data_IF_950111350779
#
_entry.id   IF_950111350779
#
_cell.length_a   1.000
_cell.length_b   1.000
_cell.length_c   1.000
_cell.angle_alpha   90.00
_cell.angle_beta   90.00
_cell.angle_gamma   90.00
#
_symmetry.space_group_name_H-M   'P 1'
#
loop_
_entity.id
_entity.type
_entity.pdbx_description
1 polymer ?
#
# COMPACT_ATOMS: atom_id res chain seq x y z
N UNK A 1 16.76 26.12 10.19
CA UNK A 1 16.44 24.86 10.68
C UNK A 1 16.90 23.97 9.48
N UNK A 2 17.92 23.15 9.36
CA UNK A 2 17.88 22.49 8.07
C UNK A 2 16.75 21.65 6.98
N UNK A 3 16.34 21.73 6.43
CA UNK A 3 15.18 21.16 5.99
C UNK A 3 15.53 19.51 5.95
N UNK A 4 15.42 18.67 6.88
CA UNK A 4 15.90 17.05 6.37
C UNK A 4 15.01 16.88 4.87
N UNK A 5 16.07 16.26 3.94
CA UNK A 5 15.77 15.87 2.70
C UNK A 5 15.08 14.40 2.50
N UNK A 6 13.97 14.21 2.53
CA UNK A 6 12.97 12.92 2.19
C UNK A 6 13.46 11.92 1.24
N UNK A 7 14.63 11.53 1.98
CA UNK A 7 15.52 10.06 0.65
C UNK A 7 14.63 9.35 0.35
N UNK A 8 13.44 8.74 1.11
CA UNK A 8 12.06 8.32 0.41
C UNK A 8 11.49 8.62 -0.92
N UNK A 9 11.72 9.90 -0.85
CA UNK A 9 11.12 10.46 -1.98
C UNK A 9 12.25 10.30 -2.98
N UNK A 10 12.89 10.43 -2.91
CA UNK A 10 14.13 10.14 -3.99
C UNK A 10 14.44 8.52 -4.44
N UNK A 11 14.02 7.60 -3.62
CA UNK A 11 13.87 6.44 -3.95
C UNK A 11 12.96 5.75 -4.49
N UNK A 12 10.99 7.00 -4.34
CA UNK A 12 10.34 6.50 -4.59
C UNK A 12 9.81 7.06 -6.13
N UNK A 13 10.52 8.08 -6.81
CA UNK A 13 10.99 8.42 -7.68
C UNK A 13 11.94 7.28 -8.52
N UNK A 14 12.83 7.17 -8.32
CA UNK A 14 14.03 6.33 -8.93
C UNK A 14 13.87 5.17 -9.35
N UNK A 15 12.97 4.45 -8.05
CA UNK A 15 12.81 2.59 -8.58
C UNK A 15 11.70 2.91 -8.06
N UNK A 16 10.76 3.29 -6.82
CA UNK A 16 10.24 2.32 -5.67
C UNK A 16 8.96 2.42 -6.31
N UNK A 17 8.13 3.73 -6.93
CA UNK A 17 7.16 3.54 -7.27
C UNK A 17 6.19 2.52 -7.91
N UNK A 18 7.21 1.23 -8.62
CA UNK A 18 6.34 -0.02 -9.21
C UNK A 18 5.53 -0.37 -7.99
N UNK A 19 6.45 -0.94 -7.06
CA UNK A 19 6.24 -2.13 -6.20
C UNK A 19 4.69 -0.97 -5.16
N UNK A 20 5.35 0.25 -5.02
CA UNK A 20 4.49 1.42 -3.64
C UNK A 20 3.15 1.41 -4.77
N UNK A 21 2.94 1.56 -6.28
CA UNK A 21 1.47 1.78 -6.60
C UNK A 21 1.05 0.14 -6.31
N UNK A 22 1.97 -0.41 -6.75
CA UNK A 22 1.33 -2.22 -6.71
C UNK A 22 -0.01 -2.22 -5.08
N UNK A 23 0.91 -1.98 -4.28
CA UNK A 23 0.55 -1.88 -2.92
C UNK A 23 0.01 -1.47 -2.51
N UNK A 24 -0.82 0.07 -3.03
CA UNK A 24 -1.56 1.23 -2.37
C UNK A 24 -2.58 0.68 -3.26
N UNK A 25 -2.80 0.14 -4.83
CA UNK A 25 -3.91 -0.03 -5.50
C UNK A 25 -4.49 -1.54 -4.88
N UNK A 26 -3.97 -2.25 -4.78
CA UNK A 26 -3.83 -4.12 -3.42
C UNK A 26 -4.98 -3.52 -2.41
N UNK A 27 -4.24 -2.54 -1.30
CA UNK A 27 -4.98 -1.77 0.15
C UNK A 27 -6.15 -1.14 -0.07
N UNK A 28 -5.75 -0.45 -1.66
CA UNK A 28 -7.27 0.02 -1.87
C UNK A 28 -8.64 -0.87 -1.69
N UNK A 29 -8.39 -2.26 -2.87
CA UNK A 29 -9.64 -2.89 -2.99
C UNK A 29 -9.67 -3.77 -1.70
N UNK A 30 -9.04 -3.93 -1.06
CA UNK A 30 -8.69 -4.66 0.39
C UNK A 30 -9.49 -4.13 1.35
N UNK A 31 -8.94 -2.53 1.54
CA UNK A 31 -10.33 -2.05 2.94
C UNK A 31 -11.42 -1.62 1.79
N UNK A 32 -12.18 -1.08 0.58
CA UNK A 32 -13.17 -0.85 0.06
C UNK A 32 -13.86 -2.62 0.14
N UNK A 33 -13.50 -3.46 0.18
CA UNK A 33 -14.21 -4.99 0.52
C UNK A 33 -14.09 -5.71 1.90
N UNK A 34 -13.71 -4.79 2.87
CA UNK A 34 -13.37 -5.12 4.17
C UNK A 34 -14.39 -5.84 4.82
N UNK A 35 -15.90 -5.50 4.76
CA UNK A 35 -17.15 -5.68 5.15
C UNK A 35 -17.70 -7.38 4.49
N UNK A 36 -16.66 -7.48 3.60
CA UNK A 36 -16.92 -9.10 3.50
C UNK A 36 -16.44 -9.78 3.69
N UNK A 37 -14.67 -9.38 4.30
CA UNK A 37 -13.94 -10.50 4.93
C UNK A 37 -14.58 -11.48 6.27
N UNK A 38 -14.36 -12.92 6.64
CA UNK A 38 -15.13 -13.66 7.63
C UNK A 38 -14.76 -13.25 8.84
N UNK A 39 -13.59 -12.74 9.09
CA UNK A 39 -13.23 -11.94 10.10
C UNK A 39 -13.94 -10.65 10.56
N UNK A 40 -14.13 -10.11 9.81
CA UNK A 40 -14.97 -8.74 10.05
C UNK A 40 -16.19 -8.98 10.16
N UNK A 41 -16.99 -10.03 8.83
CA UNK A 41 -18.38 -10.43 8.96
C UNK A 41 -18.94 -10.26 9.82
N UNK A 42 -18.22 -11.90 10.31
CA UNK A 42 -18.74 -12.40 11.62
C UNK A 42 -18.60 -11.67 13.36
N UNK A 43 -18.23 -10.53 13.02
CA UNK A 43 -18.09 -9.24 14.62
C UNK A 43 -18.69 -8.22 13.90
N UNK A 44 -19.80 -7.86 14.30
CA UNK A 44 -20.96 -7.30 14.16
C UNK A 44 -20.65 -5.86 14.67
N UNK A 45 -19.70 -5.99 15.79
CA UNK A 45 -19.47 -4.90 16.59
C UNK A 45 -18.31 -3.88 16.45
N UNK A 46 -17.53 -4.53 15.88
CA UNK A 46 -16.58 -3.71 14.40
C UNK A 46 -16.76 -3.27 13.33
N UNK A 47 -17.72 -3.91 12.66
CA UNK A 47 -18.21 -4.21 11.28
C UNK A 47 -18.17 -2.63 10.98
N UNK A 48 -19.04 -2.43 11.60
CA UNK A 48 -19.56 -0.37 10.83
C UNK A 48 -18.61 0.55 10.58
N UNK A 49 -17.28 0.49 11.93
CA UNK A 49 -16.96 0.86 12.18
C UNK A 49 -15.40 0.93 10.92
N UNK A 50 -15.21 -0.45 10.80
CA UNK A 50 -13.90 -0.83 9.68
C UNK A 50 -14.40 -0.56 8.50
N UNK A 51 -15.49 -0.81 8.05
CA UNK A 51 -15.78 -0.75 6.07
C UNK A 51 -16.09 1.03 6.44
N UNK A 52 -16.61 1.57 7.28
CA UNK A 52 -16.14 3.39 6.78
C UNK A 52 -15.29 4.07 7.14
N UNK A 53 -14.35 3.55 7.91
CA UNK A 53 -12.93 3.46 7.95
C UNK A 53 -12.08 2.98 6.29
N UNK A 54 -12.49 2.07 6.10
CA UNK A 54 -11.84 0.96 4.77
C UNK A 54 -12.69 1.95 3.63
N UNK A 55 -13.84 2.63 3.64
CA UNK A 55 -14.24 3.32 2.52
C UNK A 55 -13.20 4.58 2.07
N UNK A 56 -13.05 5.82 3.16
CA UNK A 56 -12.41 6.51 3.27
C UNK A 56 -11.09 6.24 2.78
N UNK A 57 -10.45 5.44 3.53
CA UNK A 57 -8.99 5.33 3.29
C UNK A 57 -9.04 4.27 1.22
N UNK A 58 -10.31 4.22 0.69
CA UNK A 58 -10.11 3.68 -0.54
C UNK A 58 -10.30 5.07 -1.43
N UNK A 59 -11.41 5.64 -0.72
CA UNK A 59 -10.99 7.30 -1.61
C UNK A 59 -10.02 7.88 -1.00
N UNK A 60 -9.26 7.64 -0.55
CA UNK A 60 -7.77 8.37 -0.29
C UNK A 60 -7.02 8.08 -1.55
N UNK A 61 -6.68 6.70 -1.26
CA UNK A 61 -5.86 5.96 -2.26
C UNK A 61 -5.42 6.95 -3.40
N UNK A 62 -6.54 6.74 -4.02
CA UNK A 62 -6.48 6.93 -6.03
C UNK A 62 -5.91 8.64 -5.97
N UNK A 63 -5.84 9.14 -4.67
CA UNK A 63 -5.67 10.85 -4.85
C UNK A 63 -3.42 10.74 -4.85
N UNK A 64 -3.10 9.69 -4.21
CA UNK A 64 -1.93 9.43 -3.18
C UNK A 64 -1.03 8.81 -4.80
N UNK A 65 -2.00 7.82 -5.39
CA UNK A 65 -1.53 7.25 -6.63
C UNK A 65 -1.57 8.47 -7.77
N UNK A 66 -1.95 9.73 -8.00
CA UNK A 66 -1.80 10.44 -8.54
C UNK A 66 -0.78 11.17 -8.07
N UNK A 67 -0.85 11.95 -6.82
CA UNK A 67 0.69 12.35 -6.49
C UNK A 67 1.90 11.86 -6.64
N UNK A 68 1.85 10.53 -6.47
CA UNK A 68 2.70 9.28 -7.09
C UNK A 68 3.34 10.17 -8.66
N UNK A 69 2.30 9.48 -9.52
CA UNK A 69 2.80 9.50 -10.66
C UNK A 69 3.09 10.95 -11.17
N UNK A 70 2.08 11.64 -10.93
CA UNK A 70 2.89 13.43 -11.20
C UNK A 70 4.25 13.57 -10.64
N UNK A 71 4.79 12.94 -9.27
CA UNK A 71 6.14 13.26 -8.94
C UNK A 71 7.12 12.36 -9.52
N UNK A 72 6.75 11.73 -10.56
CA UNK A 72 7.80 11.11 -11.31
C UNK A 72 8.51 12.17 -11.99
N UNK A 73 8.04 12.89 -12.76
CA UNK A 73 8.14 14.29 -13.79
C UNK A 73 8.53 15.25 -12.98
N UNK A 74 7.76 15.69 -11.32
CA UNK A 74 7.80 16.59 -11.04
C UNK A 74 8.54 16.57 -9.06
N UNK A 75 9.70 16.97 -9.04
CA UNK A 75 10.50 16.38 -7.61
C UNK A 75 9.58 17.31 -6.41
N UNK A 76 8.95 18.56 -6.71
CA UNK A 76 8.67 18.87 -5.87
C UNK A 76 6.94 18.25 -5.65
N UNK A 77 6.22 17.72 -6.32
CA UNK A 77 5.34 16.98 -6.15
C UNK A 77 5.20 15.47 -5.59
N UNK A 78 6.66 15.19 -5.50
CA UNK A 78 6.83 13.94 -4.87
C UNK A 78 6.92 14.36 -3.57
N UNK A 79 7.67 15.18 -2.73
CA UNK A 79 7.96 15.43 -1.46
C UNK A 79 6.71 15.87 -0.86
N UNK A 80 5.17 15.96 -1.41
CA UNK A 80 3.86 15.65 -0.69
C UNK A 80 3.68 14.60 -0.43
N UNK A 81 3.70 13.36 -1.01
CA UNK A 81 3.82 12.17 -0.67
C UNK A 81 4.41 11.91 0.99
N UNK A 82 5.38 12.31 1.29
CA UNK A 82 5.65 12.05 2.58
C UNK A 82 4.36 11.98 3.77
N UNK A 83 3.51 13.15 3.79
CA UNK A 83 2.66 13.39 4.29
C UNK A 83 1.65 11.81 4.66
N UNK A 84 1.54 10.93 3.63
CA UNK A 84 1.63 10.00 2.75
C UNK A 84 2.00 8.46 3.61
N UNK A 85 3.32 8.91 3.84
CA UNK A 85 4.41 7.41 4.33
C UNK A 85 3.58 6.07 4.98
N UNK A 86 2.52 6.88 6.30
CA UNK A 86 2.31 6.00 7.50
C UNK A 86 0.86 4.92 5.95
N UNK A 87 0.17 5.58 5.26
CA UNK A 87 -0.50 4.83 4.25
C UNK A 87 0.43 4.24 3.48
N UNK A 88 1.13 4.48 2.83
CA UNK A 88 2.22 3.69 2.07
C UNK A 88 2.89 2.68 2.75
N UNK A 89 2.81 2.89 4.23
CA UNK A 89 3.66 1.49 4.79
C UNK A 89 2.44 0.72 5.17
N UNK A 90 1.48 1.17 5.52
CA UNK A 90 -0.09 -0.07 5.29
C UNK A 90 0.09 -0.44 4.58
N UNK A 91 -0.50 -0.19 3.30
CA UNK A 91 -0.87 -0.55 2.13
C UNK A 91 0.41 -1.75 1.47
N UNK A 92 1.75 -1.48 2.27
CA UNK A 92 2.80 -2.47 1.14
C UNK A 92 2.90 -3.90 2.86
N UNK A 93 2.52 -3.34 3.85
CA UNK A 93 2.63 -4.22 5.11
C UNK A 93 1.57 -5.31 4.66
N UNK A 94 -0.01 -4.17 3.98
CA UNK A 94 -0.84 -5.62 3.90
C UNK A 94 -0.52 -6.47 2.42
N UNK A 95 -0.23 -5.85 1.35
CA UNK A 95 0.27 -6.21 0.32
C UNK A 95 1.28 -7.49 0.50
N UNK A 96 2.62 -7.07 1.06
CA UNK A 96 3.40 -8.60 2.18
C UNK A 96 2.38 -9.32 2.90
N UNK A 97 1.73 -9.37 3.44
CA UNK A 97 1.07 -10.10 4.52
C UNK A 97 0.04 -10.93 3.68
N UNK A 98 -0.79 -10.47 2.72
CA UNK A 98 -1.36 -11.45 1.86
C UNK A 98 -0.99 -11.95 1.12
N UNK A 99 0.55 -11.78 0.45
CA UNK A 99 1.52 -12.57 -0.62
C UNK A 99 1.86 -14.01 0.46
N UNK A 100 2.68 -13.40 1.75
CA UNK A 100 3.09 -14.72 2.80
C UNK A 100 1.93 -15.58 2.75
N UNK A 101 0.39 -15.14 2.99
CA UNK A 101 -0.74 -16.22 3.41
C UNK A 101 -0.61 -16.44 2.36
N UNK A 102 -1.01 -16.41 0.97
CA UNK A 102 -0.58 -17.12 -0.06
C UNK A 102 -0.06 -18.25 -0.32
N UNK A 103 1.20 -18.21 -0.11
CA UNK A 103 2.34 -18.82 -0.44
C UNK A 103 2.40 -19.78 0.78
N UNK A 104 1.97 -19.84 2.32
CA UNK A 104 1.45 -20.39 3.14
C UNK A 104 0.31 -21.37 2.86
N UNK A 105 -0.72 -21.16 2.68
CA UNK A 105 -2.12 -21.85 3.52
C UNK A 105 -2.96 -21.81 1.68
N UNK A 106 -2.38 -21.53 0.50
CA UNK A 106 -3.01 -21.89 -0.68
C UNK A 106 -4.55 -21.50 -0.42
N UNK A 107 -5.10 -20.84 0.69
CA UNK A 107 -6.47 -20.16 0.87
C UNK A 107 -6.89 -19.56 -0.26
N UNK A 108 -7.51 -19.82 -1.45
CA UNK A 108 -8.17 -19.32 -2.71
C UNK A 108 -9.30 -18.17 -2.09
N UNK A 109 -9.00 -17.84 -1.21
CA UNK A 109 -9.93 -16.52 -0.66
C UNK A 109 -8.75 -15.09 -0.99
N UNK A 110 -7.58 -15.69 -1.09
CA UNK A 110 -6.65 -14.42 -1.17
C UNK A 110 -6.51 -14.32 -2.72
N UNK A 111 -6.61 -15.88 -3.50
CA UNK A 111 -5.75 -15.19 -5.13
C UNK A 111 -7.37 -14.40 -5.40
N UNK A 112 -8.53 -13.92 -4.99
CA UNK A 112 -9.05 -12.96 -5.60
C UNK A 112 -8.65 -11.69 -5.47
N UNK A 113 -7.99 -11.39 -4.30
CA UNK A 113 -7.31 -10.02 -4.33
C UNK A 113 -5.83 -9.66 -5.31
N UNK A 114 -6.11 -10.59 -6.33
CA UNK A 114 -4.83 -10.34 -7.04
C UNK A 114 -5.43 -10.43 -8.83
N UNK A 115 -5.13 -9.33 -9.68
CA UNK A 115 -5.67 -9.30 -10.93
C UNK A 115 -4.52 -10.90 -12.08
N UNK A 116 -4.20 -10.99 -11.48
CA UNK A 116 -3.22 -12.29 -12.23
C UNK A 116 -2.32 -13.27 -11.55
N UNK A 117 -1.86 -14.10 -12.31
CA UNK A 117 -0.70 -15.04 -11.40
C UNK A 117 0.29 -14.28 -11.52
N UNK A 118 1.05 -13.20 -11.06
CA UNK A 118 2.07 -13.01 -10.79
C UNK A 118 2.92 -13.84 -10.28
N UNK A 119 4.20 -13.90 -10.20
CA UNK A 119 5.19 -14.49 -9.29
C UNK A 119 5.11 -13.50 -7.96
N UNK A 120 3.87 -13.70 -7.20
CA UNK A 120 3.94 -12.68 -6.45
C UNK A 120 5.21 -12.74 -5.03
N UNK A 121 6.04 -14.00 -4.94
CA UNK A 121 7.21 -13.83 -4.12
C UNK A 121 7.96 -12.94 -4.61
N UNK A 122 8.47 -12.46 -5.80
CA UNK A 122 9.32 -11.65 -6.45
C UNK A 122 8.99 -10.72 -6.05
N UNK A 123 7.91 -9.96 -5.39
CA UNK A 123 7.47 -8.32 -5.04
C UNK A 123 7.95 -8.49 -3.67
N UNK A 124 8.23 -9.75 -2.78
CA UNK A 124 8.67 -9.44 -0.92
C UNK A 124 10.23 -8.44 -1.11
N UNK A 125 10.95 -9.14 -1.81
CA UNK A 125 12.52 -8.35 -1.48
C UNK A 125 11.94 -6.91 -2.14
N UNK A 126 11.29 -6.61 -2.75
CA UNK A 126 10.95 -5.09 -3.49
C UNK A 126 10.08 -4.21 -2.83
N UNK A 127 9.12 -5.03 -1.58
CA UNK A 127 8.28 -5.05 -0.49
C UNK A 127 9.17 -4.28 0.59
N UNK A 128 10.03 -5.27 0.99
CA UNK A 128 10.83 -5.12 2.28
C UNK A 128 12.14 -3.67 2.52
N UNK A 129 12.26 -3.71 0.92
CA UNK A 129 13.20 -2.61 0.99
C UNK A 129 12.20 -1.43 0.69
N UNK A 130 11.20 -1.23 0.32
CA UNK A 130 10.24 -0.01 0.38
C UNK A 130 10.19 0.51 1.63
N UNK A 131 9.99 -0.53 2.79
CA UNK A 131 9.50 -0.55 3.92
C UNK A 131 10.84 0.39 4.65
N UNK A 132 11.60 -0.27 3.62
CA UNK A 132 13.27 0.40 4.81
C UNK A 132 12.97 2.08 4.28
N UNK A 133 13.10 2.08 3.11
CA UNK A 133 13.44 3.45 2.00
C UNK A 133 12.34 4.67 2.32
N UNK A 134 11.17 3.94 2.22
CA UNK A 134 10.06 5.21 2.91
C UNK A 134 10.42 6.32 3.89
N UNK A 135 11.14 6.21 4.79
CA UNK A 135 10.86 6.39 5.70
C UNK A 135 12.73 6.92 6.09
N UNK A 136 13.08 7.24 5.25
CA UNK A 136 14.55 7.78 5.31
C UNK A 136 14.92 9.03 5.18
N UNK A 137 15.44 9.80 6.05
CA UNK A 137 15.43 11.30 5.72
C UNK A 137 17.02 11.42 6.35
N UNK A 138 17.70 12.21 5.11
CA UNK A 138 19.11 12.89 5.57
C UNK A 138 18.89 14.37 5.76
#
# INVERSE_FOLDING_TARGET
>A
MSARTWLGGIYLRERGHGIVLRALDHYRRRVANVGSDPQIRDVPSLRMMVVEEGKKTAEKVPLVIKIINAGLDNPKLIEQVEFEVPLIEKALNCYKSDIEKIAHTMEKRYTYLFDEPKNLQDDLPLIKEALVKIKQFG
#
